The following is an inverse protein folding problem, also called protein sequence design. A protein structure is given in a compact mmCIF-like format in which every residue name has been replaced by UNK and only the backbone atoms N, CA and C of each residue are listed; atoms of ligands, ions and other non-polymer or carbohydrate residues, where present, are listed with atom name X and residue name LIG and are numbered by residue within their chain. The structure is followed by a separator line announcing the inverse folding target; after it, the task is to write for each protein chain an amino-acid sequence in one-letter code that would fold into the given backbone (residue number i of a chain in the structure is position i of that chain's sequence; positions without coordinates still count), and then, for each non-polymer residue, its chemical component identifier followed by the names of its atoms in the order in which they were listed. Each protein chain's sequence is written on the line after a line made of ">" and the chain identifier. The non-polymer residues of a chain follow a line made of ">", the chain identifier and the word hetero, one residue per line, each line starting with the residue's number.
data_IF_519695728987
#
_entry.id   IF_519695728987
#
_cell.length_a   1.000
_cell.length_b   1.000
_cell.length_c   1.000
_cell.angle_alpha   90.00
_cell.angle_beta   90.00
_cell.angle_gamma   90.00
#
_symmetry.space_group_name_H-M   'P 1'
#
loop_
_entity.id
_entity.type
_entity.pdbx_description
1 polymer ?
#
# COMPACT_ATOMS: atom_id res chain seq x y z
N UNK A 1 -34.83 -13.73 51.14
CA UNK A 1 -34.10 -13.17 51.55
C UNK A 1 -32.62 -14.01 51.09
N UNK A 2 -32.46 -14.40 49.24
CA UNK A 2 -31.57 -13.58 48.92
C UNK A 2 -30.14 -13.44 48.76
N UNK A 3 -29.61 -13.98 48.00
CA UNK A 3 -28.26 -14.28 48.05
C UNK A 3 -27.67 -15.25 47.01
N UNK A 4 -28.61 -15.11 45.58
CA UNK A 4 -27.70 -16.27 44.64
C UNK A 4 -27.01 -15.88 43.85
N UNK A 5 -25.98 -17.02 44.05
CA UNK A 5 -24.45 -17.26 43.60
C UNK A 5 -24.92 -17.41 41.85
N UNK A 6 -24.01 -17.21 41.41
CA UNK A 6 -24.44 -16.71 39.86
C UNK A 6 -23.05 -16.95 39.26
N UNK A 7 -22.63 -18.37 39.45
CA UNK A 7 -21.32 -19.06 38.47
C UNK A 7 -21.40 -18.29 37.16
N UNK A 8 -21.33 -17.06 36.30
CA UNK A 8 -21.33 -17.05 35.13
C UNK A 8 -19.82 -17.41 34.57
N UNK A 9 -20.33 -18.34 33.89
CA UNK A 9 -19.29 -19.74 33.09
C UNK A 9 -18.24 -18.40 32.28
N UNK A 10 -17.29 -18.71 32.37
CA UNK A 10 -16.39 -17.88 30.89
C UNK A 10 -16.61 -18.97 30.04
N UNK A 11 -17.17 -19.13 29.43
CA UNK A 11 -17.19 -19.56 27.53
C UNK A 11 -16.43 -18.70 26.86
N UNK A 12 -15.21 -19.15 26.55
CA UNK A 12 -13.80 -18.85 25.93
C UNK A 12 -14.75 -18.44 24.31
N UNK A 13 -14.76 -17.56 24.11
CA UNK A 13 -14.53 -17.11 22.64
C UNK A 13 -13.14 -17.54 21.95
N UNK A 14 -13.06 -18.98 21.81
CA UNK A 14 -12.00 -19.48 20.98
C UNK A 14 -12.26 -19.99 20.04
N UNK A 15 -13.09 -19.58 19.15
CA UNK A 15 -13.70 -20.13 17.87
C UNK A 15 -13.91 -19.24 16.80
N UNK A 16 -13.18 -17.95 16.26
CA UNK A 16 -13.59 -17.79 15.25
C UNK A 16 -12.11 -17.21 14.34
N UNK A 17 -10.79 -18.09 14.92
CA UNK A 17 -9.83 -17.50 13.80
C UNK A 17 -8.89 -19.19 13.82
N UNK A 18 -9.47 -19.74 12.58
CA UNK A 18 -9.11 -20.66 11.37
C UNK A 18 -10.58 -20.81 10.51
N UNK A 19 -10.76 -20.13 9.54
CA UNK A 19 -10.97 -20.57 8.23
C UNK A 19 -11.47 -19.30 7.54
N UNK A 20 -10.38 -18.59 6.65
CA UNK A 20 -10.48 -17.97 5.59
C UNK A 20 -9.16 -17.72 4.95
N UNK A 21 -8.63 -18.80 4.15
CA UNK A 21 -7.09 -18.50 3.51
C UNK A 21 -6.93 -19.00 2.58
N UNK A 22 -7.29 -18.92 1.53
CA UNK A 22 -7.04 -20.13 0.51
C UNK A 22 -8.33 -20.72 0.04
N UNK A 23 -9.24 -19.41 -1.57
CA UNK A 23 -9.55 -20.34 -2.28
C UNK A 23 -10.24 -19.02 -3.03
N UNK A 24 -9.67 -18.91 -4.21
CA UNK A 24 -10.93 -18.57 -5.44
C UNK A 24 -9.03 -17.62 -6.16
N UNK A 25 -8.46 -18.45 -6.73
CA UNK A 25 -7.82 -18.13 -8.11
C UNK A 25 -8.44 -19.23 -8.90
N UNK A 26 -8.60 -18.05 -10.82
CA UNK A 26 -9.11 -19.36 -11.84
C UNK A 26 -9.97 -19.98 -12.10
N UNK A 27 -11.53 -19.10 -12.44
CA UNK A 27 -12.01 -19.83 -12.98
C UNK A 27 -13.19 -18.42 -14.69
N UNK A 28 -12.41 -18.66 -15.74
CA UNK A 28 -12.37 -17.52 -16.52
C UNK A 28 -13.46 -19.06 -17.66
N UNK A 29 -14.85 -19.30 -17.80
CA UNK A 29 -15.53 -19.79 -18.66
C UNK A 29 -15.46 -18.93 -19.90
N UNK A 30 -15.58 -19.68 -20.81
CA UNK A 30 -15.91 -20.14 -22.41
C UNK A 30 -14.96 -19.50 -23.58
N UNK A 31 -13.91 -20.07 -24.31
CA UNK A 31 -14.80 -20.65 -25.41
C UNK A 31 -15.28 -19.93 -26.63
N UNK A 32 -14.39 -20.15 -28.18
CA UNK A 32 -14.70 -19.95 -29.40
C UNK A 32 -13.44 -18.48 -29.99
N UNK A 33 -12.69 -19.26 -30.72
CA UNK A 33 -11.50 -18.53 -31.91
C UNK A 33 -11.81 -19.76 -33.19
N UNK A 34 -12.53 -20.07 -33.64
CA UNK A 34 -12.32 -19.29 -34.81
C UNK A 34 -11.30 -18.80 -35.70
N UNK A 35 -10.92 -19.34 -37.49
CA UNK A 35 -10.13 -18.91 -38.45
C UNK A 35 -9.01 -20.21 -38.46
N UNK A 36 -8.68 -20.49 -39.50
CA UNK A 36 -8.78 -20.55 -40.51
C UNK A 36 -7.76 -20.90 -41.68
N UNK A 37 -7.94 -21.17 -42.97
CA UNK A 37 -7.08 -21.27 -43.91
C UNK A 37 -7.24 -22.47 -44.70
N UNK A 38 -7.11 -22.66 -45.42
CA UNK A 38 -6.45 -23.36 -46.51
C UNK A 38 -6.91 -23.03 -48.34
N UNK A 39 -6.10 -21.66 -48.69
CA UNK A 39 -7.02 -21.71 -50.36
C UNK A 39 -5.65 -22.64 -51.17
N UNK A 40 -6.39 -22.67 -52.23
CA UNK A 40 -6.32 -22.65 -53.57
C UNK A 40 -4.69 -23.69 -54.32
N UNK A 41 -5.10 -24.13 -55.06
CA UNK A 41 -3.68 -24.62 -56.31
C UNK A 41 -3.87 -26.08 -56.20
N UNK A 42 -4.01 -27.17 -57.08
CA UNK A 42 -4.02 -26.65 -58.49
C UNK A 42 -3.84 -27.89 -59.38
N UNK A 43 -4.36 -28.00 -60.51
CA UNK A 43 -3.74 -29.02 -61.74
C UNK A 43 -4.28 -30.71 -61.22
N UNK A 44 -4.96 -31.07 -62.64
CA UNK A 44 -4.64 -32.33 -63.62
C UNK A 44 -5.39 -32.75 -64.55
N UNK A 45 -6.04 -33.06 -65.63
CA UNK A 45 -6.20 -33.89 -66.81
C UNK A 45 -7.06 -34.76 -66.58
N UNK A 46 -7.75 -35.07 -67.88
CA UNK A 46 -7.91 -34.79 -69.08
C UNK A 46 -8.79 -35.57 -69.45
N UNK A 47 -10.34 -35.62 -70.09
CA UNK A 47 -10.79 -36.06 -71.22
C UNK A 47 -11.07 -37.73 -71.26
N UNK A 48 -12.98 -37.42 -71.39
CA UNK A 48 -13.31 -38.29 -72.25
C UNK A 48 -14.47 -37.93 -73.66
N UNK A 49 -13.41 -38.48 -74.47
CA UNK A 49 -14.23 -38.03 -75.94
C UNK A 49 -15.72 -39.23 -76.06
N UNK A 50 -16.55 -39.40 -77.29
CA UNK A 50 -16.57 -38.63 -77.92
C UNK A 50 -18.47 -38.35 -78.39
N UNK A 51 -18.53 -37.67 -78.93
CA UNK A 51 -19.60 -37.29 -79.92
C UNK A 51 -20.75 -38.87 -80.16
N UNK A 52 -21.86 -38.60 -80.27
CA UNK A 52 -23.16 -39.00 -81.30
C UNK A 52 -24.10 -37.94 -81.64
N UNK A 53 -24.28 -37.04 -82.76
CA UNK A 53 -25.16 -36.50 -83.44
C UNK A 53 -26.73 -36.59 -83.04
N UNK A 54 -27.80 -35.66 -83.01
CA UNK A 54 -28.77 -35.42 -84.17
C UNK A 54 -29.57 -34.60 -83.43
N UNK A 55 -30.54 -33.69 -84.22
CA UNK A 55 -31.88 -33.20 -84.39
C UNK A 55 -32.65 -32.39 -83.13
N UNK A 56 -32.79 -31.72 -82.97
CA UNK A 56 -33.58 -30.64 -83.96
C UNK A 56 -35.04 -30.53 -82.98
N UNK A 57 -35.72 -28.80 -83.28
CA UNK A 57 -36.67 -28.93 -82.98
C UNK A 57 -37.56 -28.58 -81.95
N UNK A 58 -38.23 -27.65 -81.36
CA UNK A 58 -38.71 -26.08 -81.01
C UNK A 58 -39.43 -25.90 -80.36
N UNK A 59 -39.41 -25.10 -79.33
CA UNK A 59 -40.60 -24.42 -78.65
C UNK A 59 -41.52 -24.75 -77.89
N UNK A 60 -41.54 -24.45 -76.38
CA UNK A 60 -42.01 -23.16 -76.02
C UNK A 60 -42.13 -22.60 -75.32
N UNK A 61 -41.44 -21.70 -74.57
CA UNK A 61 -41.51 -21.17 -73.37
C UNK A 61 -43.17 -20.15 -73.09
N UNK A 62 -43.78 -20.60 -72.04
CA UNK A 62 -45.20 -20.12 -71.22
C UNK A 62 -44.70 -20.22 -69.75
N UNK A 63 -44.45 -19.00 -69.41
CA UNK A 63 -44.45 -18.37 -67.99
C UNK A 63 -44.92 -19.16 -66.78
N UNK A 64 -43.79 -19.13 -65.97
CA UNK A 64 -44.23 -19.68 -64.47
C UNK A 64 -42.98 -19.32 -63.65
N UNK A 65 -42.52 -18.61 -64.27
CA UNK A 65 -40.89 -18.28 -63.00
C UNK A 65 -40.89 -17.04 -62.10
N UNK A 66 -41.92 -16.25 -61.89
CA UNK A 66 -42.35 -15.38 -61.32
C UNK A 66 -43.00 -14.59 -60.58
N UNK A 67 -43.07 -15.91 -59.34
CA UNK A 67 -43.70 -16.07 -57.75
C UNK A 67 -42.99 -17.39 -57.56
N UNK A 68 -41.83 -17.10 -57.25
CA UNK A 68 -41.15 -18.12 -56.44
C UNK A 68 -41.01 -17.56 -54.69
N UNK A 69 -42.31 -18.36 -54.04
CA UNK A 69 -42.70 -17.75 -52.72
C UNK A 69 -41.39 -18.49 -51.91
N UNK A 70 -41.21 -17.54 -50.25
CA UNK A 70 -39.73 -18.40 -49.58
C UNK A 70 -40.86 -17.83 -48.00
N UNK A 71 -40.66 -19.00 -47.43
CA UNK A 71 -40.89 -18.62 -46.03
C UNK A 71 -39.86 -18.07 -45.28
N UNK A 72 -41.12 -17.18 -44.59
CA UNK A 72 -40.23 -15.78 -44.12
C UNK A 72 -39.62 -16.24 -42.46
N UNK A 73 -38.93 -16.47 -41.87
CA UNK A 73 -38.05 -16.78 -40.80
C UNK A 73 -39.02 -15.97 -39.41
N UNK A 74 -38.30 -16.41 -38.31
CA UNK A 74 -38.97 -15.74 -37.41
C UNK A 74 -37.26 -14.75 -36.30
N UNK A 75 -37.69 -13.39 -36.58
CA UNK A 75 -36.59 -13.02 -35.99
C UNK A 75 -37.11 -12.00 -34.68
N UNK A 76 -38.35 -12.11 -34.58
CA UNK A 76 -38.91 -11.36 -33.11
C UNK A 76 -37.84 -11.95 -32.12
N UNK A 77 -37.31 -11.12 -31.13
CA UNK A 77 -36.53 -12.10 -30.19
C UNK A 77 -34.60 -11.71 -30.45
N UNK A 78 -34.76 -11.94 -31.55
CA UNK A 78 -32.96 -11.69 -31.94
C UNK A 78 -32.05 -10.52 -32.01
N UNK A 79 -31.10 -10.32 -31.64
CA UNK A 79 -30.43 -9.40 -32.07
C UNK A 79 -30.67 -8.18 -33.76
N UNK A 80 -30.38 -7.57 -33.81
CA UNK A 80 -30.43 -6.21 -34.70
C UNK A 80 -29.68 -7.84 -36.04
N UNK A 81 -27.90 -7.60 -35.29
CA UNK A 81 -27.44 -8.08 -36.53
C UNK A 81 -27.71 -9.22 -36.93
N UNK A 82 -28.18 -10.46 -36.25
CA UNK A 82 -28.55 -11.87 -36.35
C UNK A 82 -29.87 -12.03 -37.49
N UNK A 83 -30.94 -10.99 -36.86
CA UNK A 83 -31.68 -10.73 -37.61
C UNK A 83 -32.16 -10.69 -38.62
N UNK A 84 -30.67 -9.36 -39.27
CA UNK A 84 -30.72 -9.35 -40.48
C UNK A 84 -29.59 -10.17 -41.36
N UNK A 85 -29.01 -11.32 -40.20
CA UNK A 85 -28.24 -12.78 -41.09
C UNK A 85 -29.27 -13.41 -41.64
N UNK A 86 -30.13 -13.73 -41.07
CA UNK A 86 -31.35 -15.09 -40.91
C UNK A 86 -32.26 -14.19 -42.36
N UNK A 87 -32.74 -13.15 -42.13
CA UNK A 87 -33.28 -12.18 -43.14
C UNK A 87 -32.55 -12.68 -44.68
N UNK A 88 -31.11 -12.28 -44.66
CA UNK A 88 -30.46 -11.85 -46.06
C UNK A 88 -30.19 -13.80 -46.33
N UNK A 89 -30.22 -14.76 -45.29
CA UNK A 89 -29.82 -16.22 -45.83
C UNK A 89 -31.08 -16.92 -45.98
N UNK A 90 -32.30 -16.46 -45.78
CA UNK A 90 -33.43 -16.67 -45.99
C UNK A 90 -34.03 -16.19 -47.67
N UNK A 91 -33.17 -15.17 -48.01
CA UNK A 91 -33.33 -14.96 -49.27
C UNK A 91 -34.08 -13.52 -49.69
N UNK A 92 -34.56 -13.05 -48.48
CA UNK A 92 -35.23 -12.07 -48.53
C UNK A 92 -34.02 -10.71 -48.13
N UNK A 93 -34.83 -9.47 -48.52
CA UNK A 93 -34.08 -8.55 -48.07
C UNK A 93 -34.37 -7.44 -46.80
N UNK A 94 -33.27 -7.05 -46.01
CA UNK A 94 -33.78 -6.20 -45.04
C UNK A 94 -34.36 -4.71 -45.45
N UNK A 95 -35.70 -4.86 -44.95
CA UNK A 95 -36.48 -3.69 -44.92
C UNK A 95 -36.46 -2.55 -44.18
N UNK A 96 -37.12 -1.43 -43.75
CA UNK A 96 -37.14 -0.55 -43.32
C UNK A 96 -37.24 -0.77 -41.53
N UNK A 97 -36.23 -0.45 -40.86
CA UNK A 97 -35.62 -0.39 -39.43
C UNK A 97 -36.21 0.93 -38.89
N UNK A 98 -37.66 0.49 -38.03
CA UNK A 98 -38.17 1.11 -36.70
C UNK A 98 -37.60 0.94 -35.58
N UNK A 99 -37.35 1.84 -34.51
CA UNK A 99 -37.24 1.76 -33.33
C UNK A 99 -38.03 1.70 -32.33
N UNK A 100 -39.07 1.01 -31.23
CA UNK A 100 -39.70 1.46 -30.49
C UNK A 100 -39.12 1.10 -29.11
N UNK A 101 -39.89 2.01 -28.16
CA UNK A 101 -39.55 1.55 -26.82
C UNK A 101 -40.78 0.40 -26.19
N UNK A 102 -39.97 -0.40 -25.59
CA UNK A 102 -40.24 -1.60 -24.98
C UNK A 102 -40.09 -2.00 -23.74
N UNK A 103 -41.14 -2.70 -22.98
CA UNK A 103 -40.82 -2.96 -21.29
C UNK A 103 -40.34 -4.16 -21.31
N UNK A 104 -40.64 -5.03 -21.91
CA UNK A 104 -40.80 -6.40 -22.09
C UNK A 104 -39.70 -7.07 -22.58
N UNK A 105 -39.21 -6.52 -23.96
CA UNK A 105 -38.14 -6.55 -25.03
C UNK A 105 -36.08 -5.73 -24.68
N UNK A 106 -35.61 -6.14 -23.99
CA UNK A 106 -34.09 -5.91 -24.29
C UNK A 106 -33.98 -5.13 -24.94
N UNK A 107 -33.15 -3.96 -24.92
CA UNK A 107 -32.94 -2.80 -26.09
C UNK A 107 -31.96 -3.45 -26.94
N UNK A 108 -32.01 -3.36 -28.61
CA UNK A 108 -31.12 -3.87 -29.82
C UNK A 108 -31.65 -5.17 -30.29
N UNK A 109 -32.64 -5.72 -29.19
CA UNK A 109 -33.69 -6.83 -29.88
C UNK A 109 -34.68 -6.52 -30.51
N UNK A 110 -34.77 -7.46 -31.52
CA UNK A 110 -36.36 -7.38 -32.41
C UNK A 110 -38.09 -7.08 -31.53
N UNK A 111 -38.71 -6.54 -31.33
CA UNK A 111 -40.05 -6.17 -30.77
C UNK A 111 -40.57 -7.06 -32.02
N UNK A 112 -40.95 -6.76 -33.24
CA UNK A 112 -41.91 -6.89 -33.79
C UNK A 112 -41.13 -6.82 -35.96
N UNK A 113 -41.91 -8.03 -36.73
CA UNK A 113 -41.14 -8.10 -38.17
C UNK A 113 -42.36 -7.49 -39.01
N UNK A 114 -42.79 -6.66 -39.36
CA UNK A 114 -43.31 -6.28 -41.28
C UNK A 114 -44.12 -7.36 -41.44
N UNK A 115 -43.33 -9.01 -41.78
CA UNK A 115 -44.07 -9.52 -42.04
C UNK A 115 -44.01 -10.70 -40.89
N UNK A 116 -45.20 -11.45 -40.99
CA UNK A 116 -45.64 -12.33 -40.10
C UNK A 116 -44.61 -14.08 -40.67
N UNK A 117 -44.15 -14.62 -39.31
CA UNK A 117 -42.77 -15.02 -39.11
C UNK A 117 -43.84 -16.64 -39.69
N UNK A 118 -42.87 -17.70 -40.25
CA UNK A 118 -43.64 -18.86 -41.53
C UNK A 118 -44.93 -18.49 -42.30
N UNK A 119 -44.97 -16.86 -42.32
CA UNK A 119 -45.47 -16.76 -44.22
C UNK A 119 -44.91 -16.82 -45.19
N UNK A 120 -46.11 -16.91 -46.33
CA UNK A 120 -44.99 -17.28 -47.38
C UNK A 120 -44.74 -15.80 -48.45
N UNK A 121 -44.02 -15.33 -48.65
CA UNK A 121 -43.61 -14.10 -49.13
C UNK A 121 -42.88 -14.22 -50.18
N UNK A 122 -42.93 -13.16 -51.52
CA UNK A 122 -42.07 -13.64 -52.61
C UNK A 122 -40.48 -13.04 -52.51
N UNK A 123 -39.94 -14.53 -53.00
CA UNK A 123 -38.14 -14.33 -53.01
C UNK A 123 -37.69 -12.89 -53.35
N UNK A 124 -36.57 -12.33 -52.14
CA UNK A 124 -36.05 -10.88 -52.64
C UNK A 124 -37.34 -9.86 -52.09
N UNK A 125 -38.39 -10.28 -51.28
CA UNK A 125 -38.77 -8.99 -50.87
C UNK A 125 -38.25 -8.39 -49.63
N UNK A 126 -38.52 -7.49 -49.44
CA UNK A 126 -38.29 -6.34 -47.90
C UNK A 126 -39.13 -6.67 -46.60
N UNK A 127 -38.50 -7.19 -45.55
CA UNK A 127 -38.79 -7.34 -44.25
C UNK A 127 -38.08 -6.48 -43.57
N UNK A 128 -39.10 -5.60 -42.99
CA UNK A 128 -38.31 -4.59 -41.66
C UNK A 128 -38.62 -5.27 -40.40
N UNK A 129 -37.62 -4.53 -39.78
CA UNK A 129 -37.76 -4.92 -38.40
C UNK A 129 -37.81 -3.72 -37.38
N UNK A 130 -38.84 -3.69 -36.42
CA UNK A 130 -38.78 -2.94 -35.41
C UNK A 130 -38.24 -3.50 -34.36
N UNK A 131 -36.78 -2.98 -33.78
CA UNK A 131 -35.93 -2.72 -32.54
C UNK A 131 -36.20 -2.18 -31.25
N UNK A 132 -36.21 -2.88 -30.08
CA UNK A 132 -36.45 -2.17 -28.77
C UNK A 132 -35.48 -1.28 -28.53
N UNK A 133 -36.14 0.04 -28.02
CA UNK A 133 -35.05 1.08 -27.45
C UNK A 133 -35.15 0.76 -26.02
N UNK A 134 -35.21 -0.32 -25.54
CA UNK A 134 -35.47 -0.89 -24.18
C UNK A 134 -36.69 -0.01 -23.64
N UNK A 135 -36.75 -0.50 -21.87
CA UNK A 135 -37.72 0.32 -21.68
C UNK A 135 -37.29 1.75 -21.20
N UNK A 136 -37.45 3.01 -22.25
CA UNK A 136 -37.57 4.48 -22.13
C UNK A 136 -37.80 4.99 -20.84
N UNK A 137 -37.88 4.46 -19.95
CA UNK A 137 -38.08 4.91 -18.29
C UNK A 137 -36.63 4.95 -18.42
N UNK A 138 -36.19 6.91 -17.66
CA UNK A 138 -34.92 6.57 -17.12
C UNK A 138 -34.93 6.44 -15.65
N UNK A 139 -33.46 5.60 -15.47
CA UNK A 139 -33.15 5.21 -14.02
C UNK A 139 -33.78 5.63 -13.08
N UNK A 140 -34.31 5.54 -12.30
CA UNK A 140 -35.46 6.43 -11.44
C UNK A 140 -33.47 6.80 -10.32
N UNK A 141 -33.22 8.26 -10.65
CA UNK A 141 -31.90 8.72 -9.60
C UNK A 141 -32.33 9.17 -8.40
N UNK A 142 -31.65 8.39 -7.32
CA UNK A 142 -31.66 9.27 -5.64
C UNK A 142 -30.22 9.90 -5.50
N UNK A 143 -30.15 10.33 -4.70
CA UNK A 143 -29.21 11.31 -4.47
C UNK A 143 -28.31 10.60 -3.19
N UNK A 144 -26.94 9.93 -3.12
CA UNK A 144 -26.80 9.32 -1.76
C UNK A 144 -26.34 9.91 -0.54
N UNK A 145 -27.27 9.24 0.60
CA UNK A 145 -26.93 10.06 1.80
C UNK A 145 -25.70 10.16 2.47
N UNK A 146 -25.37 11.04 3.12
CA UNK A 146 -24.01 11.27 4.12
C UNK A 146 -23.71 10.07 4.58
N UNK A 147 -23.34 9.10 4.86
CA UNK A 147 -23.00 7.85 6.09
C UNK A 147 -22.05 8.28 7.14
N UNK A 148 -21.03 9.62 6.39
CA UNK A 148 -20.22 10.03 7.43
C UNK A 148 -20.53 10.27 8.87
N UNK A 149 -20.20 9.58 9.87
CA UNK A 149 -20.44 9.56 11.30
C UNK A 149 -21.45 8.40 11.87
N UNK A 150 -22.52 7.69 10.98
CA UNK A 150 -23.57 6.82 11.19
C UNK A 150 -22.54 5.35 11.87
N UNK A 151 -23.55 4.96 12.27
CA UNK A 151 -23.30 3.21 12.52
C UNK A 151 -23.35 2.62 11.30
N UNK A 152 -22.84 1.29 11.47
CA UNK A 152 -23.06 0.89 10.58
C UNK A 152 -24.63 -0.13 9.83
N UNK A 153 -25.71 -0.28 10.91
CA UNK A 153 -26.92 -0.44 11.31
C UNK A 153 -27.83 0.85 10.80
N UNK A 154 -27.11 1.90 11.13
CA UNK A 154 -27.78 3.53 10.71
C UNK A 154 -27.53 3.70 9.03
N UNK A 155 -26.52 3.32 8.57
CA UNK A 155 -26.14 3.49 7.07
C UNK A 155 -27.44 2.33 6.53
N UNK A 156 -26.79 1.46 6.36
CA UNK A 156 -27.70 -0.11 6.18
C UNK A 156 -29.47 0.27 5.97
N UNK A 157 -29.91 1.11 6.99
CA UNK A 157 -31.18 1.46 7.54
C UNK A 157 -31.37 2.78 6.09
N UNK A 158 -30.57 3.75 6.25
CA UNK A 158 -30.64 4.66 5.23
C UNK A 158 -30.84 4.13 3.89
N UNK A 159 -29.66 3.55 3.15
CA UNK A 159 -29.64 2.84 2.17
C UNK A 159 -30.84 2.21 1.18
N UNK A 160 -31.30 1.30 2.66
CA UNK A 160 -31.80 0.40 2.24
C UNK A 160 -33.37 1.44 2.09
N UNK A 161 -33.85 2.41 2.65
CA UNK A 161 -34.90 3.32 2.63
C UNK A 161 -34.51 3.83 0.94
N UNK A 162 -33.59 4.19 0.66
CA UNK A 162 -33.37 4.61 -0.78
C UNK A 162 -32.83 3.66 -2.05
N UNK A 163 -33.72 2.32 -1.67
CA UNK A 163 -33.17 1.01 -2.58
C UNK A 163 -31.65 1.42 -2.61
N UNK A 164 -31.08 1.53 -2.30
CA UNK A 164 -29.45 1.13 -2.48
C UNK A 164 -28.71 0.07 -1.66
N UNK A 165 -27.75 -0.74 -2.59
CA UNK A 165 -27.34 -1.57 -1.96
C UNK A 165 -26.06 -1.13 -1.09
N UNK A 166 -26.47 -2.01 0.18
CA UNK A 166 -25.14 -1.32 0.97
C UNK A 166 -24.16 -2.48 0.82
N UNK A 167 -23.03 -2.45 0.81
CA UNK A 167 -21.83 -3.02 0.85
C UNK A 167 -20.54 -2.60 2.22
N UNK A 168 -20.74 -2.98 3.21
CA UNK A 168 -19.76 -2.88 4.30
C UNK A 168 -18.29 -3.73 4.21
N UNK A 169 -17.05 -2.52 4.14
CA UNK A 169 -15.89 -2.91 4.03
C UNK A 169 -14.74 -3.39 5.69
N UNK A 170 -14.30 -4.15 5.15
CA UNK A 170 -13.32 -4.35 6.41
C UNK A 170 -12.87 -2.85 6.73
N UNK A 171 -13.74 -3.41 8.82
CA UNK A 171 -12.84 -1.80 9.20
C UNK A 171 -11.40 -1.87 9.04
N UNK A 172 -11.43 -0.22 9.04
CA UNK A 172 -9.85 0.11 9.56
C UNK A 172 -9.60 1.36 10.86
N UNK A 173 -8.21 0.99 10.80
CA UNK A 173 -8.02 1.91 12.02
C UNK A 173 -7.87 3.24 11.77
N UNK A 174 -8.25 4.85 12.64
CA UNK A 174 -8.37 5.74 12.02
C UNK A 174 -8.19 6.70 13.23
N UNK A 175 -7.11 7.44 12.80
CA UNK A 175 -6.88 8.56 14.16
C UNK A 175 -7.95 9.35 14.49
N UNK A 176 -8.91 10.06 13.85
CA UNK A 176 -9.72 11.01 13.75
C UNK A 176 -11.41 10.19 13.66
N UNK A 177 -11.40 9.53 13.18
CA UNK A 177 -13.12 8.99 13.48
C UNK A 177 -13.19 7.90 14.92
N UNK A 178 -14.43 8.25 14.91
CA UNK A 178 -15.02 7.75 16.20
C UNK A 178 -15.29 5.71 15.91
N UNK A 179 -14.33 5.19 17.08
CA UNK A 179 -14.98 3.64 16.78
C UNK A 179 -16.46 3.17 16.52
N UNK A 180 -16.38 2.44 15.47
CA UNK A 180 -17.76 2.05 14.95
C UNK A 180 -18.33 2.65 14.40
N UNK A 181 -18.10 3.96 13.77
CA UNK A 181 -18.76 4.90 12.97
C UNK A 181 -18.20 4.96 11.58
N UNK A 182 -18.87 5.08 10.63
CA UNK A 182 -18.31 5.26 9.29
C UNK A 182 -17.59 6.58 8.50
N UNK A 183 -16.32 6.42 8.35
CA UNK A 183 -15.40 7.65 8.08
C UNK A 183 -15.37 7.86 6.47
N UNK A 184 -15.46 6.63 6.10
CA UNK A 184 -15.35 6.39 4.49
C UNK A 184 -16.79 5.80 3.73
N UNK A 185 -16.97 6.50 2.35
CA UNK A 185 -18.06 6.14 1.96
C UNK A 185 -17.34 6.29 0.11
N UNK A 186 -17.86 5.18 -0.48
CA UNK A 186 -17.30 5.32 -1.94
C UNK A 186 -18.20 6.01 -3.00
N UNK A 187 -19.17 6.42 -2.54
CA UNK A 187 -19.30 7.63 -3.49
C UNK A 187 -20.23 8.67 -2.26
N UNK A 188 -19.80 9.81 -2.62
CA UNK A 188 -20.09 10.87 -2.57
C UNK A 188 -21.25 11.49 -1.88
N UNK A 189 -21.13 12.25 -0.81
CA UNK A 189 -23.12 12.81 -0.62
C UNK A 189 -23.25 13.29 -1.43
N UNK A 190 -24.79 13.50 -1.86
CA UNK A 190 -25.66 14.30 -2.69
C UNK A 190 -25.15 13.53 -4.34
N UNK A 191 -24.34 12.79 -4.42
CA UNK A 191 -24.27 12.37 -5.88
C UNK A 191 -25.22 11.82 -6.22
N UNK A 192 -25.95 11.90 -7.78
CA UNK A 192 -27.28 11.09 -7.81
C UNK A 192 -26.42 9.87 -8.45
N UNK A 193 -26.73 8.44 -8.09
CA UNK A 193 -26.85 7.04 -8.50
C UNK A 193 -28.18 6.82 -8.75
N UNK A 194 -28.05 5.24 -9.78
CA UNK A 194 -29.35 4.81 -9.93
C UNK A 194 -30.04 3.87 -9.05
N UNK A 195 -31.40 4.13 -9.05
CA UNK A 195 -31.58 3.06 -7.74
C UNK A 195 -31.18 1.32 -8.40
N UNK A 196 -30.59 1.08 -6.48
CA UNK A 196 -29.92 -0.78 -7.02
C UNK A 196 -28.59 -0.19 -7.20
N UNK A 197 -27.91 0.87 -7.20
CA UNK A 197 -26.29 1.34 -7.28
C UNK A 197 -25.76 0.50 -5.50
N UNK A 198 -24.70 0.01 -5.94
CA UNK A 198 -23.96 -0.27 -4.78
C UNK A 198 -23.48 0.63 -4.03
N UNK A 199 -23.67 1.71 -3.06
CA UNK A 199 -22.31 1.89 -2.45
C UNK A 199 -21.54 0.95 -0.88
N UNK A 200 -20.60 1.41 -1.39
CA UNK A 200 -19.96 0.83 -0.15
C UNK A 200 -18.94 2.26 1.14
N UNK A 201 -19.16 1.53 1.97
CA UNK A 201 -18.11 2.46 3.31
C UNK A 201 -17.44 1.41 4.06
N UNK A 202 -16.65 1.98 4.85
CA UNK A 202 -15.41 2.19 5.91
C UNK A 202 -15.84 2.31 7.15
N UNK A 203 -16.21 0.97 7.82
CA UNK A 203 -16.47 1.98 9.39
C UNK A 203 -14.87 1.93 10.09
N UNK A 204 -14.62 2.71 11.20
CA UNK A 204 -13.30 3.02 11.73
C UNK A 204 -13.72 2.11 13.31
N UNK A 205 -12.54 1.83 13.08
CA UNK A 205 -11.58 0.52 14.90
C UNK A 205 -11.63 1.48 15.67
N UNK A 206 -11.20 3.25 15.23
CA UNK A 206 -10.37 3.98 16.28
C UNK A 206 -8.92 3.94 16.19
N UNK A 207 -8.30 4.55 16.74
CA UNK A 207 -6.84 4.38 17.50
C UNK A 207 -6.47 3.07 17.14
N UNK A 208 -5.31 2.41 16.19
CA UNK A 208 -4.47 1.75 16.57
C UNK A 208 -3.84 1.91 17.75
N UNK A 209 -4.11 0.93 18.70
CA UNK A 209 -3.25 0.88 20.34
C UNK A 209 -2.91 -0.78 20.09
N UNK A 210 -1.17 -0.40 20.73
CA UNK A 210 -0.39 -1.64 21.49
C UNK A 210 -0.05 -1.33 22.55
N UNK A 211 0.48 -2.51 23.38
CA UNK A 211 0.98 -2.45 24.59
C UNK A 211 2.49 -2.59 24.60
N UNK A 212 3.14 -1.09 25.06
CA UNK A 212 4.25 -1.48 25.15
C UNK A 212 5.16 -2.52 25.97
N UNK A 213 5.97 -3.74 25.41
CA UNK A 213 6.82 -4.23 25.92
C UNK A 213 7.91 -4.24 26.42
N UNK A 214 8.03 -4.97 27.51
CA UNK A 214 9.00 -5.29 28.53
C UNK A 214 10.74 -5.06 27.56
N UNK A 215 11.62 -3.99 27.58
CA UNK A 215 12.52 -4.42 27.10
C UNK A 215 14.21 -3.84 28.21
N UNK A 216 13.57 -3.57 29.28
CA UNK A 216 14.45 -3.56 30.10
C UNK A 216 15.83 -4.71 30.87
N UNK A 217 17.11 -4.36 30.50
CA UNK A 217 17.45 -5.98 30.52
C UNK A 217 18.21 -6.51 29.22
N UNK A 218 17.27 -6.04 27.74
CA UNK A 218 18.08 -6.91 27.05
C UNK A 218 19.05 -5.94 26.25
N UNK A 219 19.45 -6.37 25.23
CA UNK A 219 20.54 -5.70 24.43
C UNK A 219 20.02 -4.51 23.29
N UNK A 220 20.70 -4.10 22.80
CA UNK A 220 20.27 -2.72 21.70
C UNK A 220 19.26 -3.56 20.74
N UNK A 221 19.83 -4.59 20.17
CA UNK A 221 19.05 -4.96 19.14
C UNK A 221 17.94 -5.87 19.31
N UNK A 222 17.81 -6.91 20.60
CA UNK A 222 16.78 -7.49 21.36
C UNK A 222 15.77 -6.09 21.79
N UNK A 223 16.18 -5.06 22.03
CA UNK A 223 14.88 -4.42 22.19
C UNK A 223 14.50 -3.71 21.20
N UNK A 224 15.50 -2.87 20.23
CA UNK A 224 14.86 -2.60 18.87
C UNK A 224 13.81 -3.56 18.08
N UNK A 225 14.11 -4.83 18.23
CA UNK A 225 13.43 -5.67 17.45
C UNK A 225 11.98 -6.29 18.40
N UNK A 226 11.77 -6.04 19.93
CA UNK A 226 10.62 -5.99 20.64
C UNK A 226 9.77 -4.76 20.39
N UNK A 227 10.21 -3.91 20.11
CA UNK A 227 9.53 -2.60 20.08
C UNK A 227 8.71 -2.34 18.85
N UNK A 228 10.11 -2.63 17.45
CA UNK A 228 9.01 -3.22 16.22
C UNK A 228 8.27 -3.55 15.90
N UNK A 229 8.30 -4.84 16.75
CA UNK A 229 7.49 -5.93 16.32
C UNK A 229 5.96 -5.64 17.15
N UNK A 230 6.24 -4.97 18.19
CA UNK A 230 5.03 -4.15 18.93
C UNK A 230 4.45 -2.90 17.89
N UNK A 231 5.02 -2.05 16.61
CA UNK A 231 4.55 -1.37 15.54
C UNK A 231 4.97 0.04 17.10
N UNK A 232 6.02 -0.13 17.29
CA UNK A 232 6.78 1.32 17.84
C UNK A 232 7.61 1.83 16.90
N UNK A 233 8.05 2.96 17.22
CA UNK A 233 9.48 3.67 16.86
C UNK A 233 10.03 3.77 18.42
N UNK A 234 11.65 3.36 18.06
CA UNK A 234 12.50 3.37 18.94
C UNK A 234 13.41 4.48 18.57
N UNK A 235 13.77 5.12 20.05
CA UNK A 235 14.90 6.51 20.25
C UNK A 235 15.86 5.92 21.01
N UNK A 236 17.37 5.91 21.18
CA UNK A 236 18.11 5.11 21.42
C UNK A 236 19.02 6.12 22.22
N UNK A 237 19.05 6.23 23.17
CA UNK A 237 20.22 7.04 24.35
C UNK A 237 20.88 6.43 24.86
N UNK A 238 22.56 6.79 25.32
CA UNK A 238 22.93 6.22 26.07
C UNK A 238 23.53 7.39 27.40
N UNK A 239 23.62 6.43 28.76
CA UNK A 239 23.94 7.14 29.96
C UNK A 239 24.85 5.93 30.69
N UNK A 240 25.47 6.84 31.73
CA UNK A 240 26.25 5.92 32.55
C UNK A 240 25.47 5.26 33.40
N UNK A 241 25.95 3.93 33.85
CA UNK A 241 25.02 3.50 35.06
C UNK A 241 26.30 2.24 35.70
N UNK A 242 26.45 2.62 36.90
CA UNK A 242 26.64 1.53 37.87
C UNK A 242 26.43 0.09 38.48
N UNK A 243 24.86 0.34 37.80
CA UNK A 243 24.26 -1.27 38.58
C UNK A 243 23.62 -1.81 37.54
N UNK A 244 24.06 -1.25 35.92
CA UNK A 244 23.52 -2.04 34.71
C UNK A 244 24.97 -2.42 34.15
N UNK A 245 24.82 -3.25 33.61
CA UNK A 245 25.78 -3.69 32.52
C UNK A 245 25.86 -3.13 31.25
N UNK A 246 27.07 -2.78 30.77
CA UNK A 246 27.43 -1.76 29.14
C UNK A 246 26.62 -2.67 28.63
N UNK A 247 25.88 -1.84 27.30
CA UNK A 247 24.82 -2.21 25.92
C UNK A 247 23.61 -2.46 26.72
N UNK A 248 23.56 -2.62 27.62
CA UNK A 248 22.00 -3.20 28.30
C UNK A 248 20.91 -1.85 28.40
N UNK A 249 19.90 -2.38 28.24
CA UNK A 249 18.80 -1.25 28.10
C UNK A 249 18.32 -1.20 29.65
N UNK A 250 18.72 -0.24 30.79
CA UNK A 250 18.39 0.18 32.02
C UNK A 250 17.02 1.29 31.94
N UNK A 251 16.68 1.67 31.21
CA UNK A 251 15.37 2.55 31.19
C UNK A 251 15.03 2.53 29.69
N UNK A 252 13.12 2.39 30.25
CA UNK A 252 12.64 3.17 28.47
C UNK A 252 11.17 3.85 29.90
N UNK A 253 11.06 4.81 28.37
CA UNK A 253 10.05 5.56 27.85
C UNK A 253 9.32 5.39 26.79
N UNK A 254 7.47 4.81 26.78
CA UNK A 254 6.73 4.77 27.80
C UNK A 254 7.29 3.24 28.94
N UNK A 255 6.62 3.31 29.92
CA UNK A 255 6.89 1.97 30.84
C UNK A 255 6.02 0.98 29.92
N UNK A 256 6.44 -0.04 30.36
CA UNK A 256 5.99 -1.75 30.22
C UNK A 256 4.39 -1.66 30.46
N UNK A 257 3.62 -2.45 29.54
CA UNK A 257 2.33 -2.80 29.71
C UNK A 257 1.58 -1.57 29.50
N UNK A 258 2.30 -0.26 29.30
CA UNK A 258 1.47 1.20 29.31
C UNK A 258 0.88 0.97 27.74
N UNK A 259 -0.38 1.21 27.30
CA UNK A 259 -1.02 1.03 25.99
C UNK A 259 -0.88 2.40 25.71
N UNK A 260 -0.26 2.29 23.92
CA UNK A 260 0.29 3.63 23.75
C UNK A 260 -0.28 3.64 21.99
N UNK A 261 -0.49 4.63 21.45
CA UNK A 261 -0.92 4.38 19.77
C UNK A 261 0.18 3.90 18.71
N UNK A 262 -0.17 2.82 18.16
CA UNK A 262 0.78 2.12 16.96
C UNK A 262 1.71 3.14 16.60
N UNK A 263 3.47 3.18 16.07
CA UNK A 263 3.74 4.15 15.68
C UNK A 263 4.52 5.61 16.52
N UNK A 264 3.67 5.22 18.04
CA UNK A 264 4.43 6.17 19.01
C UNK A 264 6.13 5.98 19.70
N UNK A 265 6.85 6.50 19.70
CA UNK A 265 7.90 6.59 19.63
C UNK A 265 8.66 6.45 21.29
N UNK A 266 9.22 5.35 21.39
CA UNK A 266 9.57 4.42 23.24
C UNK A 266 11.18 4.71 22.91
N UNK A 267 11.20 5.64 23.84
CA UNK A 267 12.82 6.09 24.03
C UNK A 267 13.64 5.09 25.03
N UNK A 268 14.29 4.52 25.22
CA UNK A 268 15.13 3.44 25.29
C UNK A 268 16.71 4.12 25.73
N UNK A 269 17.38 3.71 26.93
CA UNK A 269 18.23 3.93 27.54
C UNK A 269 19.60 2.82 27.64
N UNK A 270 20.38 2.97 26.76
CA UNK A 270 21.50 2.14 27.09
C UNK A 270 22.49 2.67 27.75
N UNK A 271 22.98 1.56 28.97
CA UNK A 271 23.83 1.91 30.00
C UNK A 271 25.34 1.65 29.17
N UNK A 272 25.80 3.18 29.36
CA UNK A 272 27.48 2.83 28.90
C UNK A 272 28.74 2.15 30.02
N UNK A 273 28.02 1.38 30.94
CA UNK A 273 28.78 1.20 31.76
C UNK A 273 29.01 1.89 33.16
N UNK A 274 29.83 1.68 34.01
CA UNK A 274 30.16 2.48 35.31
C UNK A 274 30.52 4.07 34.66
N UNK A 275 30.49 4.89 35.35
CA UNK A 275 31.17 6.30 34.83
C UNK A 275 32.75 6.07 35.06
N UNK A 276 33.83 6.71 34.31
CA UNK A 276 35.05 6.32 34.62
C UNK A 276 35.31 6.97 36.00
N UNK A 277 36.28 6.63 37.01
CA UNK A 277 36.79 7.66 37.75
C UNK A 277 37.01 9.15 37.55
N UNK A 278 36.94 9.88 38.07
CA UNK A 278 36.98 11.31 38.00
C UNK A 278 38.53 10.93 38.31
N UNK A 279 39.45 11.82 37.05
CA UNK A 279 40.88 11.83 37.09
C UNK A 279 40.80 12.82 37.90
N UNK A 280 41.98 12.62 39.15
CA UNK A 280 42.91 13.60 40.18
C UNK A 280 43.38 14.89 38.77
N UNK A 281 43.11 16.25 39.32
CA UNK A 281 43.38 17.08 38.52
C UNK A 281 44.70 17.73 39.29
N UNK A 282 45.81 17.88 38.71
CA UNK A 282 46.89 18.75 39.64
C UNK A 282 47.13 20.09 38.91
N UNK A 283 47.61 21.25 39.33
CA UNK A 283 47.74 21.85 38.88
C UNK A 283 48.91 22.50 38.45
N UNK A 284 49.48 22.85 36.94
CA UNK A 284 50.77 22.78 36.96
C UNK A 284 51.82 23.86 37.33
N UNK A 285 52.76 23.81 38.04
CA UNK A 285 53.41 23.92 39.07
C UNK A 285 54.48 25.67 38.22
N UNK A 286 54.63 26.43 38.23
CA UNK A 286 55.83 27.09 37.96
C UNK A 286 57.39 26.67 37.78
N UNK A 287 57.78 26.47 36.65
CA UNK A 287 59.35 25.54 36.56
C UNK A 287 59.90 26.77 36.01
N UNK A 288 59.65 27.72 35.29
CA UNK A 288 60.55 28.69 34.73
C UNK A 288 61.31 29.16 35.44
N UNK A 289 62.89 29.56 35.07
CA UNK A 289 64.06 30.36 36.00
C UNK A 289 64.62 28.77 36.50
N UNK A 290 64.11 27.73 37.10
CA UNK A 290 64.90 26.13 37.54
C UNK A 290 65.65 25.85 36.94
N UNK A 291 66.50 24.98 37.18
CA UNK A 291 67.57 24.42 36.76
C UNK A 291 66.21 22.87 36.17
N UNK A 292 67.42 21.82 35.11
CA UNK A 292 66.53 20.51 34.25
C UNK A 292 66.06 19.60 36.25
N UNK A 293 66.86 19.43 36.78
CA UNK A 293 66.95 18.86 38.01
C UNK A 293 65.66 19.21 38.97
N UNK A 294 65.55 20.60 39.17
CA UNK A 294 64.37 21.23 40.06
C UNK A 294 63.37 21.37 39.32
N UNK A 295 63.29 21.90 38.06
CA UNK A 295 62.32 21.40 37.08
C UNK A 295 61.64 20.17 36.89
N UNK A 296 62.00 19.25 37.38
CA UNK A 296 61.80 17.28 37.00
C UNK A 296 61.39 17.24 38.45
N UNK A 297 62.21 17.65 39.70
CA UNK A 297 61.79 17.48 41.03
C UNK A 297 60.54 17.76 41.15
N UNK A 298 60.42 19.16 41.14
CA UNK A 298 58.73 20.21 41.09
C UNK A 298 57.80 19.71 40.42
N UNK A 299 57.81 18.91 39.17
CA UNK A 299 57.22 18.53 38.39
C UNK A 299 56.67 16.98 38.78
N UNK A 300 57.71 16.34 39.30
CA UNK A 300 57.28 14.71 39.30
C UNK A 300 56.65 14.66 40.65
N UNK A 301 57.19 15.74 41.83
CA UNK A 301 56.37 15.84 42.87
C UNK A 301 55.22 16.67 43.22
N UNK A 302 54.52 17.26 41.77
CA UNK A 302 53.20 17.75 41.61
C UNK A 302 52.69 16.34 40.61
N UNK A 303 52.85 15.09 41.05
CA UNK A 303 52.46 13.84 39.82
C UNK A 303 52.08 14.24 38.68
N UNK A 304 53.11 14.88 37.31
CA UNK A 304 53.39 15.42 36.89
C UNK A 304 54.92 14.98 35.72
N UNK A 305 54.47 14.44 34.71
CA UNK A 305 56.03 13.50 33.73
C UNK A 305 56.59 14.87 33.07
N UNK A 306 57.77 14.70 33.40
CA UNK A 306 59.07 15.80 33.06
C UNK A 306 59.47 15.64 31.76
N UNK A 307 59.35 16.05 30.34
CA UNK A 307 60.31 16.35 29.03
C UNK A 307 60.74 17.02 28.68
N UNK A 308 61.95 16.75 28.61
CA UNK A 308 63.00 17.65 28.07
C UNK A 308 62.78 17.97 26.69
N UNK A 309 63.32 19.16 25.98
CA UNK A 309 63.34 20.15 24.51
C UNK A 309 64.28 20.99 24.64
N UNK A 310 64.96 20.83 24.09
CA UNK A 310 66.24 21.76 24.02
C UNK A 310 67.70 21.54 24.03
N UNK A 311 68.57 22.21 24.68
CA UNK A 311 69.93 21.67 25.12
C UNK A 311 69.95 21.23 26.46
N UNK A 312 70.69 20.34 26.90
CA UNK A 312 71.29 19.12 27.90
C UNK A 312 71.35 19.77 29.16
N UNK A 313 71.73 21.17 29.15
CA UNK A 313 72.28 21.71 30.33
C UNK A 313 71.73 23.53 30.07
N UNK A 314 71.07 24.12 31.39
CA UNK A 314 70.67 25.55 31.16
C UNK A 314 69.80 25.90 32.07
N UNK A 315 69.20 26.79 32.06
CA UNK A 315 67.98 27.12 32.54
C UNK A 315 66.13 26.75 32.18
N UNK A 316 65.38 26.21 32.48
CA UNK A 316 63.92 26.82 32.07
C UNK A 316 63.21 27.72 31.72
N UNK A 317 63.42 28.22 30.18
CA UNK A 317 62.60 29.17 29.76
C UNK A 317 61.38 29.34 29.59
N UNK A 318 61.00 28.12 29.13
CA UNK A 318 59.62 27.95 28.33
C UNK A 318 59.31 26.54 28.99
N UNK A 319 57.56 26.32 29.57
CA UNK A 319 57.16 25.35 29.56
C UNK A 319 55.96 25.10 28.53
N UNK A 320 55.57 24.13 28.37
CA UNK A 320 54.45 23.84 27.34
C UNK A 320 53.42 23.99 28.00
N UNK A 321 53.06 24.00 28.81
CA UNK A 321 51.70 23.92 29.62
C UNK A 321 51.74 25.06 30.75
N UNK A 322 51.35 26.25 30.89
CA UNK A 322 51.15 27.58 31.66
C UNK A 322 50.96 27.05 32.75
N UNK A 323 51.91 27.83 33.67
CA UNK A 323 51.41 27.89 35.17
C UNK A 323 49.96 27.92 35.86
N UNK A 324 49.50 26.98 36.98
CA UNK A 324 48.01 27.22 37.44
C UNK A 324 47.12 26.30 36.70
N UNK A 325 47.68 25.83 35.03
CA UNK A 325 46.67 25.18 34.63
C UNK A 325 46.08 24.22 35.04
N UNK A 326 44.99 23.11 35.31
CA UNK A 326 44.43 21.95 35.94
C UNK A 326 44.67 20.86 34.91
N UNK A 327 45.80 19.92 34.89
CA UNK A 327 45.45 19.02 33.94
C UNK A 327 45.66 17.78 34.71
N UNK A 328 45.46 16.43 34.22
CA UNK A 328 45.03 15.01 34.99
C UNK A 328 46.45 14.66 35.40
N UNK A 329 46.75 14.29 36.26
CA UNK A 329 47.96 13.80 36.78
C UNK A 329 48.49 12.53 36.12
N UNK A 330 49.57 12.96 36.07
CA UNK A 330 50.82 12.11 34.63
C UNK A 330 50.50 12.72 33.46
N UNK A 331 50.20 14.28 33.19
CA UNK A 331 50.04 14.87 32.45
C UNK A 331 51.88 15.40 32.30
N UNK A 332 52.24 15.31 30.70
CA UNK A 332 53.74 15.04 30.60
C UNK A 332 53.77 16.83 30.11
N UNK A 333 54.35 17.65 30.89
CA UNK A 333 54.52 19.08 30.93
C UNK A 333 56.21 19.23 29.87
N UNK A 334 56.35 19.64 28.84
CA UNK A 334 57.64 20.00 28.17
C UNK A 334 58.20 21.03 28.60
N UNK A 335 59.97 21.05 28.88
CA UNK A 335 60.44 21.92 29.41
C UNK A 335 61.47 22.31 28.63
N UNK A 336 61.72 23.83 28.31
CA UNK A 336 62.92 24.19 27.32
C UNK A 336 63.88 24.74 27.97
N UNK A 337 64.91 24.54 28.02
CA UNK A 337 66.18 24.89 28.35
C UNK A 337 66.64 25.81 27.32
N UNK A 338 67.35 26.91 28.14
CA UNK A 338 68.05 27.49 27.13
C UNK A 338 69.51 27.90 27.85
N UNK A 339 70.94 28.01 27.54
CA UNK A 339 72.12 28.57 28.16
C UNK A 339 71.97 30.25 28.09
N UNK A 340 71.43 30.64 29.26
CA UNK A 340 71.58 32.47 29.24
C UNK A 340 73.32 32.57 29.52
N UNK A 341 73.39 33.57 28.14
CA UNK A 341 74.77 34.05 28.01
C UNK A 341 74.92 33.98 29.48
N UNK A 342 76.12 33.86 29.85
CA UNK A 342 76.61 35.01 30.97
C UNK A 342 76.92 36.08 30.80
N UNK A 343 75.95 37.20 30.80
CA UNK A 343 76.56 38.47 31.31
C UNK A 343 78.16 38.99 31.16
N UNK A 344 78.97 39.10 30.56
CA UNK A 344 80.03 39.80 31.63
C UNK A 344 79.92 41.14 31.69
N UNK A 345 79.30 41.29 33.18
CA UNK A 345 79.09 42.98 33.76
C UNK A 345 79.98 43.16 34.48
N UNK A 346 81.02 44.46 33.34
CA UNK A 346 82.25 45.20 34.16
C UNK A 346 82.42 45.07 35.32
N UNK A 347 83.97 45.58 36.14
CA UNK A 347 84.92 46.21 36.80
C UNK A 347 85.38 46.74 36.03
N UNK A 348 85.22 48.12 36.41
CA UNK A 348 85.83 49.17 35.94
C UNK A 348 86.59 49.40 37.38
N UNK A 349 88.39 49.65 37.38
CA UNK A 349 89.10 50.20 38.62
C UNK A 349 90.17 50.80 37.99
N UNK A 350 89.94 52.35 38.56
CA UNK A 350 91.14 53.57 37.80
C UNK A 350 92.62 53.35 37.63
#
# INVERSE_FOLDING_TARGET
>A
MSGFSMHGEKESASAFALKRTRRIAAICIAALMAFGALGLAGCSCSNTSAKTDDDNAKKEQVDDKKNATKTVPNVVGMTKDDAERVIKDAGFAVGAETEEASETVVAGAVVSQSVKAKSEAKAGSSIGITVSKGSGKPAKRVPVPSLIGMTQTQAEDVLASLKLVSKAEDPVYSEDAKPGTIFKQSVAAGTEVEEGSTVSFTAALGKDFAIVPRVIGLDRDGAFDALKKASFNVDIIEAYSGNVAAGKVMYQNPSEGVQCVSGTKVTITLSKGAAPAPTEQVAVPNVVTLTLEQAQGVLESAGLACKFAGEEEGMVVEQSIAAGTKVDRGSTVTVKLEILPTGSAEGQAA
#
